data_IF_582357626634
#
_entry.id   IF_582357626634
#
_cell.length_a   1.000
_cell.length_b   1.000
_cell.length_c   1.000
_cell.angle_alpha   90.00
_cell.angle_beta   90.00
_cell.angle_gamma   90.00
#
_symmetry.space_group_name_H-M   'P 1'
#
loop_
_entity.id
_entity.type
_entity.pdbx_description
1 polymer ?
#
# COMPACT_ATOMS: atom_id res chain seq x y z
N UNK A 1 -1.87 -23.24 25.89
CA UNK A 1 -2.47 -21.64 26.61
C UNK A 1 -2.23 -20.78 25.35
N UNK A 2 -3.29 -20.47 24.59
CA UNK A 2 -2.90 -19.67 23.13
C UNK A 2 -2.98 -18.27 23.51
N UNK A 3 -1.78 -17.43 23.85
CA UNK A 3 -1.66 -16.37 24.47
C UNK A 3 -2.66 -15.42 23.53
N UNK A 4 -3.53 -14.63 24.01
CA UNK A 4 -4.46 -13.75 22.87
C UNK A 4 -3.96 -12.37 23.27
N UNK A 5 -3.09 -11.83 22.24
CA UNK A 5 -3.14 -10.54 22.41
C UNK A 5 -3.67 -9.61 21.75
N UNK A 6 -3.57 -8.47 22.34
CA UNK A 6 -3.82 -7.18 22.28
C UNK A 6 -3.69 -6.15 21.13
N UNK A 7 -4.20 -5.30 19.83
CA UNK A 7 -3.93 -4.69 19.26
C UNK A 7 -2.42 -3.63 19.45
N UNK A 8 -2.86 -3.29 20.69
CA UNK A 8 -1.75 -2.68 21.65
C UNK A 8 -0.66 -3.70 22.12
N UNK A 9 -0.44 -4.58 22.15
CA UNK A 9 0.18 -5.74 22.17
C UNK A 9 1.43 -5.82 21.01
N UNK A 10 0.52 -6.34 19.77
CA UNK A 10 1.14 -6.32 18.69
C UNK A 10 1.91 -4.93 18.08
N UNK A 11 0.85 -3.94 18.64
CA UNK A 11 1.98 -2.74 17.75
C UNK A 11 3.23 -2.33 18.84
N UNK A 12 3.67 -2.84 19.72
CA UNK A 12 4.87 -3.05 20.68
C UNK A 12 5.82 -4.14 19.82
N UNK A 13 5.45 -4.90 19.20
CA UNK A 13 6.35 -5.33 18.67
C UNK A 13 7.25 -5.01 17.24
N UNK A 14 6.75 -3.71 17.06
CA UNK A 14 7.00 -3.01 15.77
C UNK A 14 8.89 -2.86 15.86
N UNK A 15 9.23 -2.71 16.61
CA UNK A 15 10.93 -2.50 17.45
C UNK A 15 11.44 -3.40 16.69
N UNK A 16 11.14 -4.36 16.40
CA UNK A 16 11.70 -5.59 15.26
C UNK A 16 12.07 -5.03 13.93
N UNK A 17 11.28 -3.96 13.78
CA UNK A 17 11.61 -3.60 12.30
C UNK A 17 12.61 -2.05 12.23
N UNK A 18 12.96 -1.85 13.75
CA UNK A 18 13.60 -0.73 13.74
C UNK A 18 15.12 -0.26 12.53
N UNK A 19 15.54 -1.30 12.52
CA UNK A 19 17.17 -1.76 11.87
C UNK A 19 16.70 -1.98 10.12
N UNK A 20 15.04 -1.93 9.65
CA UNK A 20 14.31 -2.60 8.69
C UNK A 20 14.62 -0.73 8.07
N UNK A 21 13.95 -0.27 8.93
CA UNK A 21 13.38 1.11 7.64
C UNK A 21 13.73 2.56 8.76
N UNK A 22 13.55 3.54 8.98
CA UNK A 22 13.10 4.16 9.28
C UNK A 22 11.63 4.78 9.79
N UNK A 23 10.83 4.38 8.68
CA UNK A 23 8.88 4.51 9.18
C UNK A 23 9.02 3.12 9.92
N UNK A 24 9.31 2.20 10.37
CA UNK A 24 9.21 1.06 10.88
C UNK A 24 7.67 0.93 11.94
N UNK A 25 7.53 2.05 12.67
CA UNK A 25 5.99 1.80 13.12
C UNK A 25 4.98 2.52 12.43
N UNK A 26 5.28 3.05 11.38
CA UNK A 26 3.95 3.44 10.10
C UNK A 26 3.96 1.97 9.42
N UNK A 27 5.12 1.38 9.22
CA UNK A 27 4.62 0.24 8.57
C UNK A 27 4.49 -1.20 9.36
N UNK A 28 4.51 -1.29 10.38
CA UNK A 28 4.01 -2.10 11.73
C UNK A 28 2.47 -2.07 11.63
N UNK A 29 2.07 -0.94 12.05
CA UNK A 29 0.64 -0.06 11.75
C UNK A 29 -0.01 -0.69 10.23
N UNK A 30 0.69 -0.20 9.23
CA UNK A 30 -0.06 -0.59 7.82
C UNK A 30 -0.22 -2.02 7.72
N UNK A 31 0.73 -3.19 8.34
CA UNK A 31 0.42 -4.81 8.60
C UNK A 31 -0.37 -4.98 9.08
N UNK A 32 -0.48 -4.65 10.51
CA UNK A 32 -1.57 -5.10 11.41
C UNK A 32 -2.73 -4.39 10.86
N UNK A 33 -3.39 -3.25 10.39
CA UNK A 33 -4.62 -2.88 9.73
C UNK A 33 -4.57 -4.28 8.57
N UNK A 34 -3.77 -4.42 8.03
CA UNK A 34 -4.16 -5.44 6.83
C UNK A 34 -4.40 -6.64 7.23
N UNK A 35 -3.89 -7.08 8.43
CA UNK A 35 -4.02 -8.39 8.88
C UNK A 35 -5.47 -8.45 9.53
N UNK A 36 -5.57 -7.41 10.61
CA UNK A 36 -7.37 -7.14 11.00
C UNK A 36 -8.10 -6.48 10.12
N UNK A 37 -8.08 -6.82 8.26
CA UNK A 37 -8.90 -6.14 7.40
C UNK A 37 -9.63 -4.96 7.93
N UNK A 38 -8.73 -3.46 8.27
CA UNK A 38 -9.24 -2.77 9.31
C UNK A 38 -8.63 -1.48 8.71
N UNK A 39 -8.49 -0.39 8.92
CA UNK A 39 -7.74 0.72 8.53
C UNK A 39 -6.81 1.22 10.07
N UNK A 40 -6.19 2.17 9.59
CA UNK A 40 -5.52 2.30 11.01
C UNK A 40 -5.91 3.09 11.92
N UNK A 41 -6.87 4.23 11.60
CA UNK A 41 -7.54 4.36 12.63
C UNK A 41 -8.20 3.84 13.74
N UNK A 42 -8.64 2.51 13.16
CA UNK A 42 -9.30 1.67 14.15
C UNK A 42 -8.24 1.14 15.07
N UNK A 43 -7.08 0.64 15.23
CA UNK A 43 -5.75 0.17 15.57
C UNK A 43 -5.75 1.63 17.19
N UNK A 44 -5.52 2.80 16.87
CA UNK A 44 -5.91 3.80 18.01
C UNK A 44 -7.39 4.02 18.27
N UNK A 45 -8.20 3.70 17.76
CA UNK A 45 -9.60 3.99 18.34
C UNK A 45 -9.84 2.19 19.54
N UNK A 46 -9.37 1.13 19.11
CA UNK A 46 -9.78 0.02 20.11
C UNK A 46 -7.98 -0.71 20.70
N UNK A 47 -7.49 0.04 21.06
CA UNK A 47 -5.86 -0.43 21.24
C UNK A 47 -6.40 -1.86 22.24
N UNK A 48 -7.16 -1.66 23.01
CA UNK A 48 -7.67 -3.26 24.01
C UNK A 48 -8.13 -4.51 23.44
N UNK A 49 -8.77 -3.54 22.15
CA UNK A 49 -9.26 -5.07 21.41
C UNK A 49 -8.36 -6.07 21.10
N UNK A 50 -8.83 -7.69 21.17
CA UNK A 50 -7.99 -9.10 21.18
C UNK A 50 -7.91 -8.97 19.59
N UNK A 51 -6.64 -9.85 19.06
CA UNK A 51 -6.66 -10.20 17.90
C UNK A 51 -6.98 -11.90 17.75
N UNK A 52 -7.65 -12.44 17.41
CA UNK A 52 -8.02 -13.60 16.59
C UNK A 52 -6.91 -14.69 16.56
N UNK A 53 -6.53 -15.88 16.83
CA UNK A 53 -5.70 -16.25 16.63
C UNK A 53 -5.09 -16.38 15.18
N UNK A 54 -6.06 -16.21 13.98
CA UNK A 54 -5.55 -15.94 12.49
C UNK A 54 -5.20 -14.50 12.21
N UNK A 55 -5.81 -13.06 12.80
CA UNK A 55 -5.25 -12.48 13.01
C UNK A 55 -3.69 -12.17 13.23
N UNK A 56 -3.51 -12.45 14.29
CA UNK A 56 -2.01 -12.78 15.00
C UNK A 56 -1.04 -13.26 14.32
N UNK A 57 -1.52 -14.73 14.11
CA UNK A 57 -0.83 -15.48 12.80
C UNK A 57 -0.23 -14.59 11.66
N UNK A 58 -1.45 -13.90 11.11
CA UNK A 58 -1.33 -13.50 9.90
C UNK A 58 -0.41 -11.93 10.15
N UNK A 59 -0.35 -11.46 10.93
CA UNK A 59 0.38 -10.00 11.61
C UNK A 59 2.26 -10.41 11.23
N UNK A 60 1.89 -11.86 12.20
CA UNK A 60 3.63 -12.17 12.76
C UNK A 60 4.02 -12.77 11.81
N UNK A 61 3.46 -13.51 10.25
CA UNK A 61 3.73 -13.94 9.63
C UNK A 61 4.28 -12.74 8.10
N UNK A 62 3.35 -11.34 8.48
CA UNK A 62 4.08 -10.22 7.49
C UNK A 62 5.21 -9.77 8.04
N UNK A 63 5.06 -9.67 9.37
CA UNK A 63 6.28 -8.85 10.15
C UNK A 63 7.63 -9.52 9.60
N UNK A 64 7.40 -10.50 9.92
CA UNK A 64 8.71 -11.59 9.33
C UNK A 64 9.53 -11.24 8.15
N UNK A 65 8.09 -11.21 7.01
CA UNK A 65 9.00 -10.92 5.85
C UNK A 65 9.10 -9.52 5.26
N UNK A 66 8.47 -8.49 6.31
CA UNK A 66 9.23 -7.30 6.09
C UNK A 66 10.41 -7.18 7.04
N UNK A 67 10.84 -8.35 8.14
CA UNK A 67 12.53 -8.24 8.52
C UNK A 67 13.07 -8.52 7.39
N UNK A 68 12.50 -9.60 6.53
CA UNK A 68 13.74 -10.00 5.71
C UNK A 68 14.05 -9.00 4.33
N UNK A 69 13.53 -7.77 4.36
CA UNK A 69 13.32 -6.53 3.74
C UNK A 69 12.49 -6.83 2.48
N UNK A 70 11.52 -7.65 2.57
CA UNK A 70 10.10 -7.52 1.81
C UNK A 70 9.08 -5.62 1.45
N UNK A 71 9.38 -5.57 0.88
CA UNK A 71 8.68 -4.05 0.13
C UNK A 71 7.30 -4.73 1.04
N UNK A 72 6.75 -3.57 1.87
CA UNK A 72 5.21 -3.23 2.38
C UNK A 72 4.08 -3.47 1.10
N UNK A 73 4.36 -3.27 0.25
CA UNK A 73 3.52 -2.84 -1.37
C UNK A 73 3.52 -4.55 -1.22
N UNK A 74 4.28 -5.51 -1.14
CA UNK A 74 4.48 -6.75 -2.13
C UNK A 74 3.67 -7.44 -0.65
N UNK A 75 4.06 -7.20 0.19
CA UNK A 75 3.37 -8.26 1.48
C UNK A 75 1.60 -8.19 1.82
N UNK A 76 1.17 -6.66 1.32
CA UNK A 76 0.28 -6.42 1.49
C UNK A 76 -0.66 -6.68 0.21
N UNK A 77 0.11 -7.18 -0.97
CA UNK A 77 -0.10 -6.87 -2.61
C UNK A 77 -1.10 -5.30 -3.08
N UNK A 78 -0.83 -4.43 -1.84
CA UNK A 78 -1.37 -3.16 -2.69
C UNK A 78 -0.66 -2.22 -2.89
N UNK A 79 -0.75 -0.97 -3.32
CA UNK A 79 0.21 0.67 -3.15
C UNK A 79 -0.80 1.84 -3.43
N UNK A 80 -1.22 2.72 -2.75
CA UNK A 80 -1.40 3.55 -3.24
C UNK A 80 -0.97 4.47 -4.08
N UNK A 81 -1.82 5.04 -5.43
CA UNK A 81 -1.03 5.71 -6.41
C UNK A 81 -1.95 6.50 -6.77
N UNK A 82 -1.56 8.00 -6.89
CA UNK A 82 -2.56 8.65 -7.59
C UNK A 82 -4.02 8.96 -6.08
N UNK A 83 -5.10 8.50 -6.84
CA UNK A 83 -6.81 8.63 -6.01
C UNK A 83 -6.95 7.45 -5.66
N UNK A 84 -6.60 6.23 -5.87
CA UNK A 84 -6.69 4.77 -5.96
C UNK A 84 -5.42 3.66 -5.28
N UNK A 85 -6.26 2.73 -5.28
CA UNK A 85 -4.86 1.94 -4.82
C UNK A 85 -5.08 0.50 -5.89
N UNK A 86 -3.76 0.25 -6.22
CA UNK A 86 -2.75 -0.41 -7.64
C UNK A 86 -2.78 -1.62 -6.53
N UNK A 87 -2.81 -2.88 -7.44
CA UNK A 87 -2.54 -4.26 -6.61
C UNK A 87 -1.15 -4.20 -7.21
N UNK A 88 -0.53 -4.84 -6.66
CA UNK A 88 1.09 -5.22 -6.87
C UNK A 88 1.49 -6.54 -6.36
N UNK A 89 2.83 -6.99 -6.96
CA UNK A 89 3.47 -8.59 -6.63
C UNK A 89 5.15 -8.02 -7.18
N UNK A 90 5.62 -9.03 -6.69
CA UNK A 90 7.26 -9.24 -7.34
C UNK A 90 7.59 -9.20 -8.66
N UNK A 91 6.16 -9.34 -9.56
CA UNK A 91 6.70 -9.66 -10.96
C UNK A 91 6.25 -8.03 -11.62
N UNK A 92 5.87 -6.91 -10.66
CA UNK A 92 5.84 -5.53 -11.58
C UNK A 92 6.48 -4.54 -10.13
N UNK A 93 6.82 -3.89 -10.92
CA UNK A 93 7.45 -2.79 -9.96
C UNK A 93 6.76 -1.94 -9.22
N UNK A 94 7.07 -1.70 -8.09
CA UNK A 94 6.56 -0.16 -7.24
C UNK A 94 6.06 0.33 -7.81
N UNK A 95 5.45 1.39 -8.33
CA UNK A 95 4.73 2.78 -8.74
C UNK A 95 5.68 3.95 -7.67
N UNK A 96 6.53 4.52 -7.95
CA UNK A 96 7.19 5.66 -7.25
C UNK A 96 6.45 6.83 -7.45
N UNK A 97 6.70 7.73 -6.22
CA UNK A 97 5.99 8.62 -5.89
C UNK A 97 5.95 9.86 -6.88
N UNK A 98 7.40 9.79 -7.93
CA UNK A 98 7.26 10.61 -8.74
C UNK A 98 6.95 10.27 -9.87
N UNK A 99 6.40 9.63 -9.90
CA UNK A 99 5.58 8.66 -11.18
C UNK A 99 4.39 9.50 -11.13
N UNK A 100 3.82 10.01 -10.21
CA UNK A 100 2.56 10.94 -10.14
C UNK A 100 2.93 12.26 -11.29
N UNK A 101 3.69 12.91 -11.29
CA UNK A 101 4.24 13.96 -11.95
C UNK A 101 4.38 13.91 -13.04
N UNK A 102 4.79 12.73 -14.48
CA UNK A 102 4.62 12.54 -15.13
C UNK A 102 2.83 12.17 -15.64
N UNK A 103 2.11 11.97 -14.79
CA UNK A 103 0.28 11.77 -14.80
C UNK A 103 -0.14 13.14 -14.67
N UNK A 104 0.24 13.87 -13.98
CA UNK A 104 -0.32 15.69 -13.98
C UNK A 104 0.43 16.16 -15.11
N UNK A 105 1.35 15.95 -15.89
CA UNK A 105 1.92 16.56 -16.99
C UNK A 105 1.31 16.29 -18.15
N UNK A 106 0.92 14.82 -18.12
CA UNK A 106 0.02 14.08 -18.99
C UNK A 106 -1.24 14.73 -19.13
N UNK A 107 -1.88 15.02 -17.85
CA UNK A 107 -3.29 15.61 -17.66
C UNK A 107 -3.21 17.31 -18.37
N UNK A 108 -2.12 17.98 -18.39
CA UNK A 108 -2.33 19.29 -18.65
C UNK A 108 -1.94 19.59 -19.92
N UNK A 109 -1.32 18.20 -20.54
CA UNK A 109 -1.11 18.31 -21.55
C UNK A 109 -2.25 18.36 -22.96
N UNK A 110 -3.66 17.16 -22.18
CA UNK A 110 -4.22 16.59 -22.93
C UNK A 110 -5.75 17.41 -22.81
N UNK A 111 -5.95 18.25 -21.59
CA UNK A 111 -7.16 19.08 -21.30
C UNK A 111 -7.41 19.91 -22.30
N UNK A 112 -6.47 20.24 -23.31
CA UNK A 112 -6.18 21.14 -24.10
C UNK A 112 -6.83 20.65 -25.26
N UNK A 113 -6.76 19.80 -25.62
CA UNK A 113 -7.00 18.51 -26.72
C UNK A 113 -8.20 17.93 -26.46
N UNK A 114 -8.96 17.85 -25.61
CA UNK A 114 -9.97 17.09 -25.29
C UNK A 114 -11.53 17.03 -26.21
N UNK A 115 -11.33 17.68 -27.20
CA UNK A 115 -12.02 17.65 -28.37
C UNK A 115 -11.79 16.75 -29.23
N UNK A 116 -10.77 16.36 -29.23
CA UNK A 116 -10.06 14.75 -30.31
C UNK A 116 -10.00 13.60 -29.85
N UNK A 117 -10.34 12.86 -30.38
CA UNK A 117 -10.17 11.39 -30.03
C UNK A 117 -8.62 11.26 -29.60
N UNK A 118 -8.09 11.28 -28.69
CA UNK A 118 -6.73 10.47 -28.67
C UNK A 118 -6.56 9.60 -28.12
N UNK A 119 -5.44 8.71 -28.35
CA UNK A 119 -4.43 7.48 -28.49
C UNK A 119 -3.45 7.59 -27.61
N UNK A 120 -3.47 7.00 -26.80
CA UNK A 120 -2.53 7.00 -25.67
C UNK A 120 -1.89 5.52 -25.08
N UNK A 121 -0.67 5.61 -25.47
CA UNK A 121 0.47 4.86 -25.49
C UNK A 121 0.73 4.29 -24.15
N UNK A 122 0.90 3.83 -23.32
CA UNK A 122 1.93 3.56 -22.35
C UNK A 122 2.90 2.33 -22.29
N UNK A 123 4.13 2.72 -22.88
CA UNK A 123 5.43 1.70 -23.06
C UNK A 123 6.05 1.24 -21.72
N UNK A 124 5.64 0.21 -21.28
CA UNK A 124 6.43 -0.36 -20.26
C UNK A 124 5.53 -0.11 -18.71
N UNK A 125 4.51 -0.30 -19.07
CA UNK A 125 3.34 0.24 -18.14
C UNK A 125 3.27 -0.37 -16.84
N UNK A 126 4.21 -1.43 -16.51
CA UNK A 126 4.05 -2.25 -15.01
C UNK A 126 2.83 -2.90 -14.74
N UNK A 127 2.78 -2.15 -13.35
CA UNK A 127 1.06 -2.24 -12.80
C UNK A 127 0.17 -1.75 -12.93
N UNK A 128 -0.13 -0.94 -14.57
CA UNK A 128 -0.46 0.28 -15.30
C UNK A 128 -1.34 1.21 -14.38
N UNK A 129 -0.38 1.90 -14.00
CA UNK A 129 -0.32 3.11 -13.13
C UNK A 129 -0.54 4.41 -13.56
N UNK A 130 0.39 4.14 -14.49
CA UNK A 130 0.01 5.94 -15.26
C UNK A 130 -1.00 5.74 -15.92
N UNK A 131 -1.72 4.15 -17.23
CA UNK A 131 -2.81 4.26 -17.78
C UNK A 131 -4.24 4.01 -17.32
N UNK A 132 -4.14 3.73 -15.77
CA UNK A 132 -5.24 4.01 -15.04
C UNK A 132 -5.56 5.41 -14.63
N UNK A 133 -4.59 5.68 -14.27
CA UNK A 133 -4.79 7.65 -13.60
C UNK A 133 -5.07 8.48 -14.80
N UNK A 134 -4.76 8.13 -15.86
CA UNK A 134 -5.05 8.79 -17.12
C UNK A 134 -6.27 8.79 -17.49
N UNK A 135 -6.74 7.46 -17.76
CA UNK A 135 -8.03 7.08 -17.58
C UNK A 135 -9.55 7.30 -17.11
N UNK A 136 -9.12 7.51 -15.30
CA UNK A 136 -9.49 7.88 -14.90
C UNK A 136 -10.02 9.77 -14.93
N UNK A 137 -8.66 9.98 -15.31
CA UNK A 137 -8.87 11.64 -14.87
C UNK A 137 -9.31 12.19 -16.34
N UNK A 138 -9.25 11.45 -17.54
CA UNK A 138 -9.46 11.66 -18.81
C UNK A 138 -11.67 11.66 -19.02
N UNK A 139 -11.87 12.78 -19.65
CA UNK A 139 -13.01 12.87 -19.57
C UNK A 139 -13.69 12.03 -20.94
N UNK A 140 -13.01 11.07 -21.50
CA UNK A 140 -12.91 10.96 -23.27
C UNK A 140 -13.23 9.44 -23.12
#
# INVERSE_FOLDING_TARGET
MSMVITIKQALSQAQRLQGVSEGWRLESEILLADALKSNREALFAWPAQELSRQQADAYQHMMQRRERGEPIAYITGKQAFWDFELKVNPQVLIPRPETELLVETAIKFLEPNSSAALRLVDLGTGSGAIALALARHSKH
#
